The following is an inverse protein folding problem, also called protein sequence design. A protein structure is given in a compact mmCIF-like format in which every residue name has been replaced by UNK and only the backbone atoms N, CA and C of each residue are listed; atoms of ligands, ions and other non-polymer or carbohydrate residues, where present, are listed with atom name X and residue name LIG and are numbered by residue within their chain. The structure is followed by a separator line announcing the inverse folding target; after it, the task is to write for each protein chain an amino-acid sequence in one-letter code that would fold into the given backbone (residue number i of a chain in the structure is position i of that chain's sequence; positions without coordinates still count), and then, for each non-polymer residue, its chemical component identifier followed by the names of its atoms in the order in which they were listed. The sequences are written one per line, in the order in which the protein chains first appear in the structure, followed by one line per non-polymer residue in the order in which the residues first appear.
data_IF_691805940404
#
_entry.id   IF_691805940404
#
_cell.length_a   1.000
_cell.length_b   1.000
_cell.length_c   1.000
_cell.angle_alpha   90.00
_cell.angle_beta   90.00
_cell.angle_gamma   90.00
#
_symmetry.space_group_name_H-M   'P 1'
#
loop_
_entity.id
_entity.type
_entity.pdbx_description
1 polymer ?
#
# COMPACT_ATOMS: atom_id res chain seq x y z
N UNK A 1 -1.42 -6.22 20.63
CA UNK A 1 -0.89 -4.59 20.74
C UNK A 1 -2.68 -4.47 19.98
N UNK A 2 -3.32 -3.43 20.85
CA UNK A 2 -5.05 -2.91 20.24
C UNK A 2 -4.64 -1.76 19.63
N UNK A 3 -5.84 -1.81 18.34
CA UNK A 3 -5.29 -0.76 17.80
C UNK A 3 -6.68 -0.11 17.66
N UNK A 4 -7.17 1.26 17.63
CA UNK A 4 -8.68 1.60 17.11
C UNK A 4 -8.87 1.72 15.58
N UNK A 5 -9.49 1.83 15.20
CA UNK A 5 -9.99 2.22 13.60
C UNK A 5 -11.36 3.33 13.66
N UNK A 6 -10.74 4.30 13.49
CA UNK A 6 -11.55 5.49 13.27
C UNK A 6 -12.17 5.43 11.56
N UNK A 7 -13.35 4.66 11.13
CA UNK A 7 -13.68 5.02 9.76
C UNK A 7 -12.89 3.33 9.41
N UNK A 8 -13.81 2.19 9.06
CA UNK A 8 -13.43 1.13 8.32
C UNK A 8 -13.25 1.44 6.27
N UNK A 9 -12.62 1.82 6.27
CA UNK A 9 -12.49 1.98 4.55
C UNK A 9 -11.98 0.97 3.98
N UNK A 10 -11.66 1.07 2.90
CA UNK A 10 -11.33 -0.35 1.84
C UNK A 10 -9.85 -0.81 2.54
N UNK A 11 -9.06 0.32 2.35
CA UNK A 11 -7.79 0.08 2.61
C UNK A 11 -7.59 -0.20 4.07
N UNK A 12 -8.41 0.19 4.86
CA UNK A 12 -8.11 0.32 6.47
C UNK A 12 -8.84 -1.57 6.32
N UNK A 13 -10.26 -1.79 5.91
CA UNK A 13 -10.58 -3.35 6.58
C UNK A 13 -9.13 -4.41 5.81
N UNK A 14 -8.58 -4.13 4.18
CA UNK A 14 -7.86 -4.62 3.69
C UNK A 14 -6.70 -4.69 4.43
N UNK A 15 -5.90 -3.87 5.34
CA UNK A 15 -4.57 -4.00 6.44
C UNK A 15 -5.58 -4.81 7.36
N UNK A 16 -6.45 -4.61 8.28
CA UNK A 16 -7.21 -5.68 9.07
C UNK A 16 -7.04 -6.81 8.65
N UNK A 17 -7.01 -7.47 7.19
CA UNK A 17 -7.89 -8.49 7.20
C UNK A 17 -6.40 -9.40 6.54
N UNK A 18 -5.06 -8.32 6.45
CA UNK A 18 -3.66 -9.09 6.43
C UNK A 18 -3.03 -9.29 7.69
N UNK A 19 -3.28 -8.30 8.93
CA UNK A 19 -2.27 -8.27 9.60
C UNK A 19 -2.96 -9.46 10.71
N UNK A 20 -4.16 -9.85 10.60
CA UNK A 20 -5.03 -11.15 11.33
C UNK A 20 -4.54 -12.29 10.44
N UNK A 21 -4.20 -12.34 9.43
CA UNK A 21 -3.68 -13.22 8.69
C UNK A 21 -1.85 -13.78 8.92
N UNK A 22 -1.39 -12.77 9.68
CA UNK A 22 -0.21 -12.81 9.87
C UNK A 22 0.28 -13.86 11.20
N UNK A 23 1.23 -14.40 11.33
CA UNK A 23 1.72 -14.39 12.82
C UNK A 23 1.80 -13.80 14.05
N UNK A 24 1.45 -12.62 13.66
CA UNK A 24 1.21 -11.43 14.88
C UNK A 24 0.13 -10.54 14.59
N UNK A 25 -1.04 -11.26 14.97
CA UNK A 25 -2.30 -10.82 14.90
C UNK A 25 -2.32 -9.70 15.77
N UNK A 26 -3.10 -8.23 15.70
CA UNK A 26 -3.15 -7.35 16.31
C UNK A 26 -5.10 -7.88 16.39
N UNK A 27 -4.88 -6.95 17.96
CA UNK A 27 -6.58 -6.57 18.60
C UNK A 27 -6.72 -5.22 18.17
N UNK A 28 -8.10 -5.30 17.47
CA UNK A 28 -8.63 -4.54 16.51
C UNK A 28 -10.05 -3.41 17.40
N UNK A 29 -10.32 -2.41 17.54
CA UNK A 29 -11.40 -1.87 17.73
C UNK A 29 -12.12 -1.19 16.78
N UNK A 30 -12.68 -1.08 16.44
CA UNK A 30 -13.26 -0.86 15.44
C UNK A 30 -14.59 0.28 16.05
N UNK A 31 -15.23 1.46 15.09
CA UNK A 31 -16.17 2.59 15.21
C UNK A 31 -17.21 1.60 13.84
N UNK A 32 -18.36 2.47 14.46
CA UNK A 32 -19.36 1.43 14.43
C UNK A 32 -19.89 1.78 12.61
N UNK A 33 -19.40 2.82 12.29
CA UNK A 33 -19.82 3.71 10.52
C UNK A 33 -20.33 3.24 9.89
N UNK A 34 -18.79 2.25 9.21
CA UNK A 34 -18.99 1.45 8.17
C UNK A 34 -19.68 -0.17 8.46
N UNK A 35 -21.19 -0.17 8.59
CA UNK A 35 -21.85 -1.21 9.30
C UNK A 35 -21.58 -2.70 8.46
N UNK A 36 -21.75 -2.59 7.26
CA UNK A 36 -21.36 -3.76 6.35
C UNK A 36 -20.46 -4.50 6.65
N UNK A 37 -19.07 -3.57 6.42
CA UNK A 37 -17.63 -3.91 6.66
C UNK A 37 -17.29 -4.43 7.86
N UNK A 38 -17.74 -3.90 8.99
CA UNK A 38 -17.66 -3.95 10.25
C UNK A 38 -18.51 -5.22 10.42
N UNK A 39 -19.72 -5.47 10.10
CA UNK A 39 -20.45 -6.85 10.85
C UNK A 39 -19.34 -8.26 9.85
N UNK A 40 -18.85 -8.34 8.55
CA UNK A 40 -17.67 -9.00 7.97
C UNK A 40 -16.33 -9.09 9.16
N UNK A 41 -15.95 -7.74 9.29
CA UNK A 41 -14.74 -7.93 10.41
C UNK A 41 -14.71 -8.63 11.69
N UNK A 42 -16.08 -8.34 12.49
CA UNK A 42 -16.53 -8.93 13.58
C UNK A 42 -16.84 -10.43 13.79
N UNK A 43 -16.81 -10.81 13.13
CA UNK A 43 -16.91 -12.10 12.74
C UNK A 43 -14.98 -12.82 12.94
N UNK A 44 -13.85 -12.02 12.99
CA UNK A 44 -12.56 -12.33 12.78
C UNK A 44 -11.98 -12.35 14.25
N UNK A 45 -11.45 -13.37 14.68
CA UNK A 45 -10.67 -13.21 16.46
C UNK A 45 -10.05 -12.02 16.29
N UNK A 46 -10.42 -11.32 17.71
CA UNK A 46 -9.14 -10.25 18.18
C UNK A 46 -10.07 -8.90 17.46
N UNK A 47 -11.36 -9.18 17.13
CA UNK A 47 -11.96 -7.75 16.58
C UNK A 47 -12.96 -7.27 17.65
N UNK A 48 -12.92 -6.19 17.93
CA UNK A 48 -14.43 -5.74 18.82
C UNK A 48 -14.96 -4.16 18.14
N UNK A 49 -16.07 -4.12 18.48
CA UNK A 49 -16.63 -2.55 17.73
C UNK A 49 -17.16 -1.55 18.79
N UNK A 50 -16.27 -0.45 19.10
CA UNK A 50 -17.10 -0.32 19.87
C UNK A 50 -18.32 0.71 19.57
N UNK A 51 -18.84 1.85 20.82
CA UNK A 51 -20.13 3.06 20.11
C UNK A 51 -20.08 3.67 19.55
N UNK A 52 -18.81 4.51 19.19
CA UNK A 52 -18.58 5.72 18.81
C UNK A 52 -17.21 5.61 18.64
N UNK A 53 -17.00 6.95 17.90
CA UNK A 53 -15.27 7.38 17.55
C UNK A 53 -15.10 7.39 18.96
N UNK A 54 -15.61 8.30 19.58
CA UNK A 54 -15.03 8.98 20.71
C UNK A 54 -14.72 7.04 22.36
N UNK A 55 -15.80 6.54 21.90
CA UNK A 55 -15.36 4.81 22.77
C UNK A 55 -14.29 4.05 21.98
N UNK A 56 -14.07 4.29 20.57
CA UNK A 56 -12.67 3.72 19.86
C UNK A 56 -11.22 4.14 20.45
N UNK A 57 -11.41 5.82 20.70
CA UNK A 57 -10.00 6.25 21.42
C UNK A 57 -10.18 6.29 22.68
N UNK A 58 -11.10 6.35 23.26
CA UNK A 58 -11.05 5.92 25.89
C UNK A 58 -10.30 4.87 25.62
N UNK A 59 -10.41 3.66 24.58
CA UNK A 59 -10.12 2.17 24.57
C UNK A 59 -8.54 2.26 23.93
N UNK A 60 -7.91 2.72 23.23
CA UNK A 60 -6.89 2.58 22.70
C UNK A 60 -5.87 3.80 22.41
N UNK A 61 -4.54 4.00 22.61
CA UNK A 61 -3.70 4.63 22.12
C UNK A 61 -3.22 4.76 21.09
N UNK A 62 -3.33 3.98 20.20
CA UNK A 62 -2.45 4.39 18.78
C UNK A 62 -4.16 3.66 17.66
N UNK A 63 -4.64 5.03 16.92
CA UNK A 63 -5.92 5.15 16.24
C UNK A 63 -5.67 4.95 14.97
N UNK A 64 -5.98 4.34 14.01
CA UNK A 64 -5.68 3.71 12.35
C UNK A 64 -6.79 4.89 11.75
N UNK A 65 -6.58 5.58 11.23
CA UNK A 65 -7.92 6.94 10.37
C UNK A 65 -7.83 6.38 9.10
N UNK A 66 -8.79 5.92 8.90
CA UNK A 66 -9.51 5.42 7.57
C UNK A 66 -10.40 5.86 6.55
N UNK A 67 -10.65 7.21 7.25
CA UNK A 67 -12.12 8.11 6.44
C UNK A 67 -11.28 8.53 5.07
N UNK A 68 -12.57 9.41 4.24
CA UNK A 68 -11.79 10.30 3.17
C UNK A 68 -11.49 11.27 3.66
N UNK A 69 -10.67 12.61 3.18
CA UNK A 69 -10.18 13.77 3.36
C UNK A 69 -11.25 14.60 4.01
N UNK A 70 -12.33 14.84 3.16
CA UNK A 70 -13.03 15.26 3.17
C UNK A 70 -14.04 15.38 4.61
N UNK A 71 -13.52 14.01 4.78
CA UNK A 71 -14.40 13.64 6.25
C UNK A 71 -13.86 13.80 7.62
N UNK A 72 -12.15 14.19 7.03
CA UNK A 72 -11.48 14.39 8.57
C UNK A 72 -11.46 15.52 9.60
N UNK A 73 -12.26 16.94 9.17
CA UNK A 73 -12.22 17.90 9.52
C UNK A 73 -13.48 17.50 10.66
N UNK A 74 -14.47 16.45 10.09
CA UNK A 74 -15.85 16.04 11.12
C UNK A 74 -15.49 14.78 11.93
N UNK A 75 -14.28 13.92 11.40
CA UNK A 75 -13.81 13.17 12.28
C UNK A 75 -12.80 13.52 13.39
N UNK A 76 -12.04 14.67 13.55
CA UNK A 76 -11.65 15.19 14.21
C UNK A 76 -12.46 15.98 15.20
N UNK A 77 -13.46 16.63 14.90
CA UNK A 77 -14.84 17.50 15.97
C UNK A 77 -15.26 16.04 16.55
N UNK A 78 -15.66 15.01 16.16
CA UNK A 78 -16.16 14.03 16.87
C UNK A 78 -15.14 13.20 17.71
N UNK A 79 -14.07 13.45 18.18
CA UNK A 79 -13.25 12.70 18.60
C UNK A 79 -12.03 13.65 19.81
N UNK A 80 -11.99 13.38 21.20
CA UNK A 80 -11.15 14.24 22.29
C UNK A 80 -9.95 13.45 22.38
N UNK A 81 -8.84 13.90 21.62
CA UNK A 81 -7.35 13.13 22.02
C UNK A 81 -6.51 13.64 22.93
N UNK A 82 -5.87 13.15 23.45
CA UNK A 82 -4.91 13.57 24.39
C UNK A 82 -3.22 12.97 24.05
N UNK A 83 -1.93 13.56 24.50
CA UNK A 83 -1.09 13.36 23.84
C UNK A 83 -0.29 12.35 23.68
N UNK A 84 -0.96 11.08 25.03
CA UNK A 84 -0.72 9.83 24.59
C UNK A 84 -1.14 9.47 23.17
N UNK A 85 -1.85 10.28 22.46
CA UNK A 85 -2.75 8.95 21.45
C UNK A 85 -1.71 9.25 20.13
N UNK A 86 -1.38 8.31 19.12
CA UNK A 86 -1.33 8.42 18.10
C UNK A 86 -2.12 7.61 17.13
N UNK A 87 -1.70 9.02 16.27
CA UNK A 87 -3.08 8.27 14.77
C UNK A 87 -1.85 8.10 13.76
N UNK A 88 -2.54 7.18 13.16
CA UNK A 88 -2.16 6.26 11.92
C UNK A 88 -3.19 6.62 10.52
N UNK A 89 -2.39 7.63 10.06
CA UNK A 89 -3.30 8.41 8.80
C UNK A 89 -3.21 7.89 7.28
N UNK A 90 -4.45 7.19 7.04
CA UNK A 90 -4.16 6.26 5.86
C UNK A 90 -4.81 7.59 4.44
N UNK A 91 -5.71 9.16 4.91
CA UNK A 91 -5.45 9.65 4.13
C UNK A 91 -5.12 10.09 2.99
N UNK A 92 -5.23 10.12 2.10
CA UNK A 92 -3.87 10.31 0.42
C UNK A 92 -4.03 11.95 0.19
N UNK A 93 -3.39 12.51 -0.14
CA UNK A 93 -3.19 14.26 -0.75
C UNK A 93 -3.61 15.10 0.49
N UNK A 94 -3.33 14.83 2.00
CA UNK A 94 -3.31 15.88 3.21
C UNK A 94 -2.12 15.91 3.61
N UNK A 95 -1.66 16.97 3.71
CA UNK A 95 -0.44 17.24 3.96
C UNK A 95 -0.40 17.09 5.83
N UNK A 96 1.08 16.38 6.82
CA UNK A 96 1.09 16.20 8.34
C UNK A 96 0.63 17.29 8.95
N UNK A 97 1.26 18.27 8.71
CA UNK A 97 0.65 19.89 8.97
C UNK A 97 -0.45 19.47 9.24
N UNK A 98 -0.88 19.86 8.13
CA UNK A 98 -2.95 19.63 8.79
C UNK A 98 -3.22 18.79 9.44
N UNK A 99 -2.94 17.74 8.96
CA UNK A 99 -3.27 16.64 10.44
C UNK A 99 -3.16 16.84 11.48
N UNK A 100 -1.91 17.42 11.64
CA UNK A 100 -1.18 17.52 13.14
C UNK A 100 -2.01 18.69 13.53
N UNK A 101 -2.49 19.92 12.93
CA UNK A 101 -3.53 21.15 13.81
C UNK A 101 -4.96 20.44 13.87
N UNK A 102 -5.39 19.40 12.67
CA UNK A 102 -6.63 18.67 13.25
C UNK A 102 -6.94 18.07 14.14
N UNK A 103 -5.61 17.12 14.57
CA UNK A 103 -5.92 16.08 15.67
C UNK A 103 -5.03 16.65 16.65
N UNK A 104 -5.00 17.65 17.15
CA UNK A 104 -3.97 18.34 18.24
C UNK A 104 -5.01 17.33 19.44
N UNK A 105 -4.01 17.27 20.61
CA UNK A 105 -2.56 17.29 20.38
C UNK A 105 -2.02 16.02 20.21
N UNK A 106 -2.57 14.93 20.06
CA UNK A 106 -2.10 13.85 19.37
C UNK A 106 -0.80 13.87 18.31
N UNK A 107 -0.11 12.74 18.33
CA UNK A 107 0.94 12.33 17.67
C UNK A 107 0.49 11.83 16.12
N UNK A 108 0.66 12.11 15.25
CA UNK A 108 0.47 12.08 13.62
C UNK A 108 1.66 11.16 13.06
N UNK A 109 1.38 9.71 12.39
CA UNK A 109 2.40 9.33 11.05
C UNK A 109 1.27 9.70 9.91
N UNK A 110 1.70 9.48 9.00
CA UNK A 110 0.95 9.51 7.59
C UNK A 110 1.20 7.63 6.95
N UNK A 111 0.29 6.70 6.52
CA UNK A 111 0.61 5.93 6.17
C UNK A 111 -0.17 5.27 4.74
N UNK A 112 0.41 4.74 3.88
CA UNK A 112 0.21 4.76 2.38
C UNK A 112 0.47 2.91 2.21
N UNK A 113 -0.39 2.01 1.33
CA UNK A 113 -0.58 1.22 0.62
C UNK A 113 -1.05 0.68 -0.10
N UNK A 114 -0.52 -0.54 -0.89
CA UNK A 114 -1.72 -1.25 -1.99
C UNK A 114 -2.83 -1.99 -1.49
N UNK A 115 -4.14 -1.92 -1.91
CA UNK A 115 -4.82 -3.00 -1.40
C UNK A 115 -3.98 -4.68 -1.23
N UNK A 116 -3.06 -4.48 -2.08
CA UNK A 116 -1.96 -5.81 -1.51
C UNK A 116 -2.10 -6.27 -0.07
N UNK A 117 -2.26 -5.24 0.85
CA UNK A 117 -2.21 -4.98 2.45
C UNK A 117 -2.82 -5.59 3.11
N UNK A 118 -3.84 -6.31 2.21
CA UNK A 118 -4.62 -7.86 2.73
C UNK A 118 -3.93 -8.94 2.46
N UNK A 119 -2.48 -9.03 2.25
CA UNK A 119 -1.82 -10.22 2.57
C UNK A 119 -0.34 -10.05 2.94
N UNK A 120 0.21 -10.93 4.23
CA UNK A 120 1.64 -10.80 4.51
C UNK A 120 2.93 -10.78 3.43
N UNK A 121 4.08 -10.00 3.54
CA UNK A 121 4.78 -9.83 2.11
C UNK A 121 4.49 -8.65 1.31
N UNK A 122 3.43 -7.76 1.37
CA UNK A 122 3.52 -6.56 0.67
C UNK A 122 4.25 -5.80 1.46
N UNK A 123 3.91 -3.96 1.70
CA UNK A 123 4.38 -3.18 1.89
C UNK A 123 3.39 -2.09 2.49
N UNK A 124 4.03 -1.71 3.35
CA UNK A 124 3.73 0.02 4.15
C UNK A 124 4.41 1.04 3.95
N UNK A 125 3.96 2.15 3.69
CA UNK A 125 5.09 3.16 4.08
C UNK A 125 4.39 4.38 4.45
N UNK A 126 5.21 4.62 5.61
CA UNK A 126 5.51 5.57 6.66
C UNK A 126 6.04 7.20 6.64
N UNK A 127 4.97 7.99 6.99
CA UNK A 127 5.63 9.58 7.25
C UNK A 127 5.14 10.44 8.09
N UNK A 128 5.78 11.00 9.00
CA UNK A 128 7.38 10.68 9.16
C UNK A 128 7.89 9.21 9.61
N UNK A 129 9.04 9.10 9.68
CA UNK A 129 9.26 7.84 10.40
C UNK A 129 9.27 7.12 11.56
N UNK A 130 8.52 6.17 12.02
CA UNK A 130 8.23 5.64 13.36
C UNK A 130 8.62 4.33 13.56
N UNK A 131 9.47 4.41 14.31
CA UNK A 131 10.52 2.96 14.99
C UNK A 131 9.38 1.56 15.33
N UNK A 132 8.57 2.43 16.06
CA UNK A 132 7.70 1.72 16.99
C UNK A 132 6.72 1.02 15.91
N UNK A 133 6.06 1.86 15.16
CA UNK A 133 5.35 1.42 13.79
C UNK A 133 6.04 0.30 12.71
N UNK A 134 7.24 0.81 12.70
CA UNK A 134 7.84 0.07 12.00
C UNK A 134 8.23 -1.72 12.68
N UNK A 135 8.43 -1.70 13.78
CA UNK A 135 8.89 -3.21 14.27
C UNK A 135 7.80 -4.20 14.45
N UNK A 136 6.10 -3.27 14.66
CA UNK A 136 4.98 -3.84 14.71
C UNK A 136 4.72 -4.71 13.45
N UNK A 137 4.74 -3.77 12.31
CA UNK A 137 4.33 -4.25 10.92
C UNK A 137 5.20 -5.38 9.95
N UNK A 138 6.75 -4.90 10.54
CA UNK A 138 7.67 -6.23 10.44
C UNK A 138 7.33 -7.15 10.92
N UNK A 139 7.01 -7.44 11.69
CA UNK A 139 6.91 -8.68 12.99
C UNK A 139 5.56 -9.08 12.38
N UNK A 140 4.48 -8.71 11.86
CA UNK A 140 3.51 -8.97 11.39
C UNK A 140 3.31 -9.34 9.64
N UNK A 141 4.86 -9.45 9.07
CA UNK A 141 5.42 -10.25 7.81
C UNK A 141 5.14 -8.97 6.54
N UNK A 142 4.77 -7.48 7.14
CA UNK A 142 5.53 -6.44 5.97
C UNK A 142 6.56 -5.79 5.83
N UNK A 143 6.47 -5.29 4.70
CA UNK A 143 8.02 -4.63 4.33
C UNK A 143 7.56 -3.22 4.44
N UNK A 144 8.12 -2.54 5.16
CA UNK A 144 8.12 -0.93 6.40
C UNK A 144 9.11 0.19 5.39
N UNK A 145 8.98 0.94 4.82
CA UNK A 145 9.69 1.59 4.27
C UNK A 145 9.16 3.53 4.79
N UNK A 146 9.94 4.40 5.35
CA UNK A 146 10.28 4.93 5.87
C UNK A 146 10.87 6.06 4.82
N UNK A 147 10.23 7.40 5.02
CA UNK A 147 10.62 8.75 3.50
C UNK A 147 11.43 9.87 4.39
N UNK A 148 12.57 10.29 4.14
CA UNK A 148 12.82 11.50 4.71
C UNK A 148 12.29 12.76 4.41
N UNK A 149 11.16 12.94 3.25
CA UNK A 149 10.58 14.00 3.42
C UNK A 149 9.15 14.06 2.98
N UNK A 150 8.12 14.45 3.01
CA UNK A 150 6.88 14.09 2.78
C UNK A 150 6.53 14.49 0.98
N UNK A 151 6.89 14.96 0.72
CA UNK A 151 7.17 14.48 -1.16
C UNK A 151 7.71 12.86 -1.58
N UNK A 152 8.72 12.28 -0.64
CA UNK A 152 9.19 11.37 -1.18
C UNK A 152 7.95 10.35 -0.47
N UNK A 153 7.21 10.77 0.25
CA UNK A 153 6.02 9.65 1.41
C UNK A 153 5.11 9.61 -0.51
N UNK A 154 4.90 11.02 -0.49
CA UNK A 154 3.76 11.03 -2.12
C UNK A 154 4.02 10.28 -2.84
N UNK A 155 5.26 10.51 -3.43
CA UNK A 155 5.25 10.46 -4.57
C UNK A 155 5.98 8.46 -4.28
N UNK A 156 5.59 7.87 -2.94
CA UNK A 156 5.56 6.56 -3.09
C UNK A 156 4.39 5.87 -3.11
N UNK A 157 3.13 7.28 -3.16
CA UNK A 157 1.95 6.42 -3.48
C UNK A 157 1.38 5.96 -5.37
N UNK A 158 2.88 6.17 -5.79
CA UNK A 158 2.74 6.29 -7.70
C UNK A 158 3.04 5.00 -8.12
N UNK A 159 4.05 4.22 -6.76
CA UNK A 159 4.36 2.60 -6.72
C UNK A 159 2.62 1.93 -6.66
N UNK A 160 2.15 2.29 -5.93
CA UNK A 160 0.62 1.97 -6.10
C UNK A 160 -0.31 2.13 -7.61
N UNK A 161 -0.12 3.16 -8.14
CA UNK A 161 -0.40 3.39 -9.51
C UNK A 161 0.05 2.12 -10.32
N UNK A 162 1.39 1.88 -10.21
CA UNK A 162 2.06 1.11 -11.42
C UNK A 162 2.05 -0.51 -10.69
N UNK A 163 1.69 -0.40 -9.78
CA UNK A 163 0.80 -1.76 -9.26
C UNK A 163 -0.38 -2.35 -10.62
N UNK A 164 -1.25 -0.99 -10.57
CA UNK A 164 -2.30 -1.47 -11.63
C UNK A 164 -2.05 -1.36 -12.80
N UNK A 165 -1.18 -0.64 -13.33
CA UNK A 165 -1.05 -0.47 -14.63
C UNK A 165 -0.15 -1.93 -14.85
N UNK A 166 1.20 -2.58 -14.26
CA UNK A 166 1.80 -3.87 -14.43
C UNK A 166 0.38 -4.95 -14.76
N UNK A 167 -1.16 -4.72 -13.97
CA UNK A 167 -1.90 -5.69 -13.66
C UNK A 167 -2.58 -5.81 -15.23
N UNK A 168 -2.69 -4.77 -16.26
CA UNK A 168 -3.33 -4.53 -17.00
C UNK A 168 -2.23 -4.86 -18.28
N UNK A 169 -1.17 -4.43 -18.03
CA UNK A 169 -0.04 -5.52 -19.16
C UNK A 169 -0.23 -6.85 -18.74
N UNK A 170 0.00 -7.51 -17.68
CA UNK A 170 -0.20 -8.87 -17.93
C UNK A 170 -1.55 -9.33 -18.03
N UNK A 171 -2.51 -8.63 -18.21
CA UNK A 171 -3.84 -9.28 -18.89
C UNK A 171 -3.45 -9.28 -20.21
N UNK A 172 -2.81 -8.08 -21.15
CA UNK A 172 -2.73 -8.13 -22.25
C UNK A 172 -1.75 -9.56 -22.82
N UNK A 173 -0.70 -9.40 -22.31
CA UNK A 173 0.37 -10.35 -22.66
C UNK A 173 -0.52 -12.12 -22.20
N UNK A 174 -1.24 -12.22 -20.72
CA UNK A 174 -2.26 -13.84 -20.88
C UNK A 174 -2.96 -13.38 -22.39
N UNK A 175 -3.87 -12.91 -22.26
CA UNK A 175 -5.38 -13.07 -23.44
C UNK A 175 -3.60 -13.55 -24.75
N UNK A 176 -2.64 -12.51 -24.99
CA UNK A 176 -2.02 -13.27 -26.61
C UNK A 176 -1.56 -14.69 -25.91
N UNK A 177 -1.33 -14.93 -24.93
CA UNK A 177 -0.91 -16.75 -24.75
C UNK A 177 -2.10 -17.22 -24.90
N UNK A 178 -2.65 -17.09 -24.58
CA UNK A 178 -4.34 -17.96 -24.37
C UNK A 178 -4.83 -17.80 -26.52
N UNK A 179 -4.82 -17.00 -26.61
CA UNK A 179 -4.94 -16.95 -28.30
C UNK A 179 -3.88 -17.65 -29.00
N UNK A 180 -2.46 -17.67 -29.06
CA UNK A 180 -1.95 -17.79 -29.71
C UNK A 180 -1.35 -19.93 -29.27
N UNK A 181 -1.52 -20.02 -28.07
CA UNK A 181 -1.23 -21.37 -27.28
C UNK A 181 -2.42 -22.17 -27.60
N UNK A 182 -3.21 -21.86 -27.26
CA UNK A 182 -4.18 -22.31 -26.05
C UNK A 182 -4.30 -22.57 -25.02
N UNK A 183 -3.18 -21.86 -24.22
CA UNK A 183 -3.40 -22.44 -22.99
C UNK A 183 -4.90 -21.62 -22.43
N UNK A 184 -5.29 -21.86 -20.85
CA UNK A 184 -6.21 -21.17 -20.25
C UNK A 184 -5.58 -19.77 -19.44
N UNK A 185 -6.65 -18.96 -19.39
CA UNK A 185 -6.41 -17.52 -18.65
C UNK A 185 -5.64 -17.74 -17.65
N UNK A 186 -6.41 -18.45 -16.55
CA UNK A 186 -5.77 -18.69 -15.31
C UNK A 186 -4.05 -19.40 -15.05
N UNK A 187 -3.43 -19.95 -15.98
CA UNK A 187 -2.18 -20.54 -16.48
C UNK A 187 -1.71 -19.44 -17.26
N UNK A 188 -2.00 -19.07 -18.21
CA UNK A 188 -1.05 -17.87 -18.40
C UNK A 188 -1.18 -16.79 -17.69
N UNK A 189 -2.13 -16.17 -16.72
CA UNK A 189 -1.69 -15.23 -15.76
C UNK A 189 -0.67 -15.63 -14.69
N UNK A 190 -1.07 -16.79 -14.19
CA UNK A 190 -0.25 -17.65 -13.17
C UNK A 190 1.29 -17.43 -13.69
N UNK A 191 1.59 -17.90 -15.05
CA UNK A 191 3.12 -17.79 -15.38
C UNK A 191 3.75 -15.98 -15.34
N UNK A 192 3.13 -15.68 -15.84
CA UNK A 192 3.66 -13.72 -15.66
C UNK A 192 3.69 -13.38 -14.59
N UNK A 193 2.77 -13.24 -13.56
CA UNK A 193 3.13 -13.34 -12.53
C UNK A 193 3.85 -13.73 -11.64
N UNK A 194 4.69 -14.97 -12.28
CA UNK A 194 5.70 -15.89 -11.60
C UNK A 194 7.08 -14.87 -11.87
N UNK A 195 6.85 -14.45 -13.57
CA UNK A 195 7.99 -14.14 -14.16
C UNK A 195 8.01 -12.49 -13.64
N UNK A 196 7.04 -11.76 -12.95
CA UNK A 196 7.13 -10.49 -12.09
C UNK A 196 7.44 -10.63 -10.74
N UNK A 197 7.11 -11.37 -10.17
CA UNK A 197 7.57 -11.73 -8.88
C UNK A 197 9.15 -12.34 -9.00
N UNK A 198 9.98 -13.35 -9.93
CA UNK A 198 11.19 -13.29 -9.84
C UNK A 198 12.14 -12.02 -10.65
N UNK A 199 11.66 -11.15 -11.20
CA UNK A 199 12.30 -10.05 -11.29
C UNK A 199 12.02 -9.20 -9.73
N UNK A 200 11.09 -8.84 -9.28
CA UNK A 200 11.31 -8.62 -7.73
C UNK A 200 12.44 -8.95 -6.86
N UNK A 201 12.53 -10.33 -6.80
CA UNK A 201 13.26 -11.40 -6.17
C UNK A 201 14.65 -10.72 -6.57
N UNK A 202 15.12 -10.74 -8.42
CA UNK A 202 16.72 -10.70 -8.36
C UNK A 202 16.89 -8.79 -7.97
N UNK A 203 15.93 -7.77 -8.03
CA UNK A 203 16.09 -6.49 -7.41
C UNK A 203 16.47 -6.38 -5.49
N UNK A 204 15.31 -7.01 -5.14
CA UNK A 204 15.94 -7.37 -3.66
C UNK A 204 16.99 -7.88 -3.26
N UNK A 205 17.57 -9.17 -3.67
CA UNK A 205 18.66 -9.64 -3.73
C UNK A 205 20.10 -9.17 -4.39
N UNK A 206 19.95 -8.51 -5.11
CA UNK A 206 21.34 -7.43 -5.91
C UNK A 206 21.04 -6.04 -5.87
N UNK A 207 20.81 -5.42 -4.77
CA UNK A 207 20.78 -4.15 -4.82
C UNK A 207 21.65 -2.58 -5.71
N UNK A 208 22.89 -3.98 -5.70
CA UNK A 208 24.19 -2.95 -6.02
C UNK A 208 24.03 -2.69 -7.63
N UNK A 209 22.97 -3.92 -8.22
CA UNK A 209 22.86 -4.14 -9.70
C UNK A 209 21.87 -3.15 -9.92
N UNK A 210 21.75 -2.24 -11.18
CA UNK A 210 20.92 -1.81 -12.08
C UNK A 210 19.91 -2.58 -12.67
N UNK A 211 18.81 -2.34 -12.46
CA UNK A 211 17.78 -3.02 -13.40
C UNK A 211 17.87 -3.16 -15.10
N UNK A 212 18.61 -2.04 -15.38
CA UNK A 212 19.79 -2.34 -16.86
C UNK A 212 20.57 -3.89 -17.03
N UNK A 213 21.28 -3.56 -15.99
CA UNK A 213 22.29 -4.40 -15.57
C UNK A 213 22.25 -6.16 -15.69
N UNK A 214 20.66 -6.13 -14.83
CA UNK A 214 20.25 -7.62 -14.71
C UNK A 214 19.09 -7.78 -15.78
N UNK A 215 18.61 -6.91 -16.63
CA UNK A 215 17.91 -7.37 -17.87
C UNK A 215 18.72 -7.99 -19.19
N UNK A 216 20.11 -6.93 -18.91
CA UNK A 216 21.36 -7.54 -20.23
C UNK A 216 21.83 -9.04 -19.74
N UNK A 217 21.82 -8.90 -18.18
CA UNK A 217 22.27 -10.33 -17.71
C UNK A 217 21.52 -11.91 -18.29
N UNK A 218 19.97 -11.74 -17.97
CA UNK A 218 19.33 -12.90 -18.38
C UNK A 218 19.04 -12.33 -20.04
N UNK A 219 19.25 -11.43 -20.82
CA UNK A 219 18.60 -11.28 -22.43
C UNK A 219 20.26 -11.12 -23.35
N UNK A 220 20.95 -12.48 -23.09
CA UNK A 220 22.13 -12.44 -23.92
C UNK A 220 21.93 -13.18 -24.85
N UNK A 221 23.30 -12.29 -25.94
CA UNK A 221 22.70 -12.42 -27.58
C UNK A 221 22.24 -14.00 -27.90
N UNK A 222 21.62 -13.16 -28.99
CA UNK A 222 21.15 -14.56 -29.76
C UNK A 222 19.55 -15.09 -29.15
N UNK A 223 19.23 -14.70 -27.87
CA UNK A 223 18.42 -15.23 -27.16
C UNK A 223 17.12 -14.38 -27.66
N UNK A 224 15.76 -14.98 -27.47
CA UNK A 224 14.42 -14.23 -27.31
C UNK A 224 14.35 -13.39 -26.57
N UNK A 225 14.85 -13.57 -25.06
CA UNK A 225 15.12 -12.11 -24.15
C UNK A 225 15.72 -11.38 -24.98
N UNK A 226 16.59 -11.30 -25.44
CA UNK A 226 17.56 -10.13 -26.16
C UNK A 226 16.71 -9.30 -26.91
N UNK A 227 16.53 -10.64 -28.47
CA UNK A 227 15.47 -9.69 -29.42
C UNK A 227 14.18 -8.83 -28.87
N UNK A 228 13.29 -9.69 -27.55
CA UNK A 228 12.58 -8.93 -27.11
C UNK A 228 12.87 -7.56 -26.64
N UNK A 229 13.76 -7.44 -25.95
CA UNK A 229 14.19 -6.05 -24.68
C UNK A 229 14.90 -5.09 -26.05
N UNK A 230 15.48 -5.54 -27.35
CA UNK A 230 15.75 -5.14 -28.64
C UNK A 230 14.39 -4.37 -29.23
N UNK A 231 13.40 -5.39 -29.02
CA UNK A 231 12.42 -4.40 -29.90
C UNK A 231 11.74 -3.19 -28.73
N UNK A 232 11.38 -3.94 -27.72
CA UNK A 232 10.67 -2.95 -26.68
C UNK A 232 11.32 -1.39 -26.44
N UNK A 233 12.99 -1.65 -26.92
CA UNK A 233 13.96 -0.32 -26.88
C UNK A 233 13.65 0.45 -28.11
N UNK A 234 13.55 -0.43 -29.02
CA UNK A 234 13.61 0.28 -30.73
C UNK A 234 11.91 1.27 -30.71
N UNK A 235 11.28 0.30 -29.93
CA UNK A 235 9.90 0.96 -29.55
C UNK A 235 9.74 1.90 -28.78
N UNK A 236 10.69 2.46 -28.08
CA UNK A 236 10.06 3.27 -26.35
C UNK A 236 9.40 2.92 -26.00
N UNK A 237 9.52 1.64 -25.55
CA UNK A 237 7.75 1.24 -24.79
C UNK A 237 7.98 1.61 -23.24
N UNK A 238 8.94 2.38 -22.46
CA UNK A 238 8.84 2.54 -21.42
C UNK A 238 8.30 4.22 -21.31
N UNK A 239 8.41 4.97 -22.94
CA UNK A 239 8.09 6.21 -22.76
C UNK A 239 6.47 6.88 -22.76
N UNK A 240 5.82 5.96 -22.37
CA UNK A 240 4.09 6.55 -21.84
C UNK A 240 4.13 6.08 -20.56
N UNK A 241 4.69 5.24 -19.50
CA UNK A 241 5.11 5.29 -18.26
C UNK A 241 5.85 5.94 -17.81
N UNK A 242 7.06 6.63 -18.55
CA UNK A 242 7.62 7.94 -17.59
C UNK A 242 6.46 9.06 -18.04
N UNK A 243 6.48 8.98 -19.07
CA UNK A 243 5.62 10.56 -19.03
C UNK A 243 4.27 10.55 -18.13
N UNK A 244 3.29 9.35 -17.71
CA UNK A 244 2.28 9.48 -17.07
C UNK A 244 2.80 9.86 -15.81
N UNK A 245 3.91 8.84 -15.34
CA UNK A 245 4.67 9.22 -14.17
C UNK A 245 4.90 10.68 -13.95
N UNK A 246 5.67 11.63 -14.78
CA UNK A 246 6.15 12.67 -14.45
C UNK A 246 4.75 13.74 -14.73
N UNK A 247 3.70 13.64 -15.18
CA UNK A 247 2.50 14.00 -15.30
C UNK A 247 2.38 14.38 -13.71
N UNK A 248 1.75 12.76 -13.22
CA UNK A 248 1.65 12.87 -11.94
C UNK A 248 2.57 13.21 -10.78
N UNK A 249 3.38 13.07 -10.73
CA UNK A 249 4.64 13.62 -10.49
C UNK A 249 5.06 15.22 -9.85
N UNK A 250 3.89 16.11 -11.00
CA UNK A 250 3.77 17.33 -11.06
C UNK A 250 2.73 18.03 -10.23
N UNK A 251 1.69 16.83 -10.73
CA UNK A 251 0.47 17.47 -9.95
C UNK A 251 0.52 17.23 -8.51
N UNK A 252 1.21 16.22 -7.93
CA UNK A 252 1.89 16.10 -6.34
C UNK A 252 2.29 17.31 -5.81
N UNK A 253 3.05 17.70 -6.68
CA UNK A 253 4.54 19.26 -6.59
C UNK A 253 3.32 20.25 -6.06
N UNK A 254 1.81 20.54 -6.73
CA UNK A 254 1.56 21.57 -7.28
C UNK A 254 -0.43 21.56 -5.63
N UNK A 255 0.05 20.25 -5.25
CA UNK A 255 -1.21 19.85 -4.46
C UNK A 255 -0.65 20.54 -2.99
#
# INVERSE_FOLDING_TARGET
MRLGVLGVGALAEALIRGVQQSDCPFEWCLSPRSAERVAQLQALPGISVAADNQAVADQCDMLLVGVRPQQLEQLAASVQLTPEHHLICLSAGVELQTLQQAFHPARVTRMTASIAVAYPGSSVFLYPADTELSAKFTAAGYGVQSFATELQFEASMLSVCVNAWWLEQVQALAETLVEQTGMRLPEAVALLARAQQESAVLLQQRPESTPTALAREIGTPGTFTARGLDHLKANQAERPWVEILNQLLTELKRS
#
